data_IF_414075681820
#
_entry.id   IF_414075681820
#
_cell.length_a   1.000
_cell.length_b   1.000
_cell.length_c   1.000
_cell.angle_alpha   90.00
_cell.angle_beta   90.00
_cell.angle_gamma   90.00
#
_symmetry.space_group_name_H-M   'P 1'
#
loop_
_entity.id
_entity.type
_entity.pdbx_description
1 polymer ?
#
# COMPACT_ATOMS: atom_id res chain seq x y z
N UNK A 1 11.45 6.47 -44.97
CA UNK A 1 11.38 5.04 -46.30
C UNK A 1 11.33 4.02 -45.03
N UNK A 2 9.66 3.38 -44.91
CA UNK A 2 9.07 2.36 -44.07
C UNK A 2 9.68 1.05 -45.12
N UNK A 3 10.66 0.26 -44.71
CA UNK A 3 10.49 -1.10 -44.88
C UNK A 3 9.96 -2.41 -44.45
N UNK A 4 8.25 -2.58 -44.59
CA UNK A 4 7.84 -3.49 -43.76
C UNK A 4 7.66 -4.92 -45.21
N UNK A 5 8.66 -5.89 -45.14
CA UNK A 5 8.19 -7.38 -45.31
C UNK A 5 9.38 -8.37 -45.27
N UNK A 6 8.40 -9.04 -44.35
CA UNK A 6 8.36 -10.63 -44.15
C UNK A 6 7.47 -11.11 -43.22
N UNK A 7 6.14 -11.06 -44.60
CA UNK A 7 5.43 -12.22 -44.53
C UNK A 7 5.74 -13.20 -44.94
N UNK A 8 5.84 -14.59 -44.22
CA UNK A 8 6.18 -15.66 -45.09
C UNK A 8 6.54 -17.19 -44.65
N UNK A 9 7.13 -17.17 -43.27
CA UNK A 9 6.99 -18.18 -42.21
C UNK A 9 5.67 -19.20 -41.85
N UNK A 10 5.47 -19.53 -42.85
CA UNK A 10 4.37 -21.09 -42.91
C UNK A 10 4.97 -22.04 -41.65
N UNK A 11 5.12 -22.23 -40.42
CA UNK A 11 4.99 -23.21 -39.48
C UNK A 11 4.42 -23.91 -39.89
N UNK A 12 4.46 -25.04 -40.71
CA UNK A 12 3.79 -26.34 -40.62
C UNK A 12 3.91 -26.93 -39.04
N UNK A 13 2.53 -27.28 -37.95
CA UNK A 13 2.50 -27.89 -37.45
C UNK A 13 2.05 -29.39 -37.61
N UNK A 14 2.85 -29.77 -37.29
CA UNK A 14 2.62 -31.69 -37.21
C UNK A 14 1.15 -31.91 -36.43
N UNK A 15 0.18 -32.28 -36.32
CA UNK A 15 -0.71 -32.98 -35.45
C UNK A 15 0.29 -34.29 -34.85
N UNK A 16 0.38 -33.99 -33.61
CA UNK A 16 1.05 -35.52 -32.53
C UNK A 16 -0.83 -36.38 -32.66
N UNK A 17 -0.77 -36.93 -33.37
CA UNK A 17 -1.77 -38.17 -33.55
C UNK A 17 -1.24 -38.70 -32.38
N UNK A 18 -0.95 -38.64 -31.46
CA UNK A 18 -1.00 -39.74 -30.10
C UNK A 18 -2.39 -40.16 -29.46
N UNK A 19 -3.38 -41.03 -30.45
CA UNK A 19 -4.41 -41.39 -29.10
C UNK A 19 -3.75 -42.64 -28.32
N UNK A 20 -4.60 -41.37 -27.01
CA UNK A 20 -4.26 -42.51 -25.57
C UNK A 20 -5.46 -42.20 -24.95
N UNK A 21 -6.41 -42.80 -24.05
CA UNK A 21 -7.29 -42.90 -23.76
C UNK A 21 -7.48 -42.10 -22.24
N UNK A 22 -8.23 -41.43 -22.08
CA UNK A 22 -8.30 -41.09 -20.51
C UNK A 22 -8.34 -39.52 -19.91
N UNK A 23 -9.98 -39.29 -19.44
CA UNK A 23 -10.03 -38.41 -19.09
C UNK A 23 -9.81 -37.13 -18.20
N UNK A 24 -9.22 -36.14 -17.84
CA UNK A 24 -8.65 -35.28 -17.07
C UNK A 24 -8.28 -33.94 -17.45
N UNK A 25 -8.67 -32.84 -16.91
CA UNK A 25 -8.93 -31.59 -17.36
C UNK A 25 -7.17 -31.18 -16.55
N UNK A 26 -6.51 -31.20 -17.60
CA UNK A 26 -4.72 -30.87 -16.46
C UNK A 26 -4.91 -29.19 -16.36
N UNK A 27 -5.07 -28.94 -15.36
CA UNK A 27 -4.42 -27.27 -15.41
C UNK A 27 -3.23 -27.16 -15.46
N UNK A 28 -2.69 -25.99 -16.58
CA UNK A 28 -1.34 -25.98 -16.08
C UNK A 28 -0.91 -25.07 -15.65
N UNK A 29 0.16 -26.48 -14.45
CA UNK A 29 0.59 -26.17 -13.18
C UNK A 29 1.94 -24.84 -13.75
N UNK A 30 1.24 -23.99 -13.18
CA UNK A 30 2.52 -22.65 -13.02
C UNK A 30 4.53 -23.16 -13.17
N UNK A 31 4.71 -22.57 -13.93
CA UNK A 31 6.21 -22.91 -13.95
C UNK A 31 6.89 -22.64 -12.47
N UNK A 32 7.31 -23.47 -11.78
CA UNK A 32 8.38 -23.67 -10.76
C UNK A 32 9.85 -23.16 -11.23
N UNK A 33 9.91 -21.83 -10.83
CA UNK A 33 11.07 -21.46 -11.14
C UNK A 33 12.29 -21.65 -10.27
N UNK A 34 12.65 -23.12 -10.68
CA UNK A 34 13.82 -23.72 -10.88
C UNK A 34 15.00 -23.59 -11.68
N UNK A 35 16.07 -22.30 -10.65
CA UNK A 35 16.81 -21.48 -11.54
C UNK A 35 18.37 -21.99 -12.14
N UNK A 36 17.63 -22.16 -13.55
CA UNK A 36 19.05 -21.90 -14.50
C UNK A 36 19.24 -20.40 -15.01
N UNK A 37 20.17 -19.45 -14.30
CA UNK A 37 20.06 -18.21 -14.48
C UNK A 37 21.13 -18.37 -15.70
N UNK A 38 20.34 -18.60 -16.89
CA UNK A 38 20.70 -18.26 -18.40
C UNK A 38 21.30 -16.65 -18.69
N UNK A 39 22.17 -16.71 -18.35
CA UNK A 39 23.04 -14.87 -18.26
C UNK A 39 23.33 -14.85 -20.25
N UNK A 40 22.50 -13.93 -20.47
CA UNK A 40 23.06 -13.55 -21.80
C UNK A 40 23.27 -12.24 -21.60
N UNK A 41 24.15 -11.96 -22.21
CA UNK A 41 24.48 -10.42 -22.05
C UNK A 41 23.58 -9.53 -22.86
N UNK A 42 22.68 -10.26 -23.27
CA UNK A 42 21.60 -9.26 -23.90
C UNK A 42 20.86 -8.41 -23.00
N UNK A 43 20.60 -8.26 -21.78
CA UNK A 43 20.05 -7.92 -20.88
C UNK A 43 20.30 -6.19 -20.91
N UNK A 44 18.88 -5.36 -21.16
CA UNK A 44 19.53 -3.82 -21.20
C UNK A 44 19.57 -3.35 -19.73
N UNK A 45 20.37 -2.48 -20.23
CA UNK A 45 20.63 -1.51 -18.72
C UNK A 45 19.35 -1.04 -18.41
N UNK A 46 19.02 -0.63 -17.00
CA UNK A 46 18.31 1.05 -16.61
C UNK A 46 18.40 1.64 -16.39
N UNK A 47 18.28 2.92 -16.86
CA UNK A 47 18.90 4.40 -16.92
C UNK A 47 17.49 5.16 -17.12
N UNK A 48 17.79 6.64 -16.53
CA UNK A 48 17.13 7.47 -16.31
C UNK A 48 16.14 7.17 -15.63
N UNK A 49 14.29 7.39 -16.07
CA UNK A 49 13.38 7.30 -15.13
C UNK A 49 13.08 5.84 -14.85
N UNK A 50 13.31 4.78 -15.71
CA UNK A 50 13.36 3.24 -15.36
C UNK A 50 14.03 3.07 -14.60
N UNK A 51 15.41 3.72 -14.12
CA UNK A 51 16.30 3.47 -13.04
C UNK A 51 15.09 3.81 -11.87
N UNK A 52 15.26 5.26 -12.13
CA UNK A 52 14.32 5.98 -11.00
C UNK A 52 13.07 5.23 -10.26
N UNK A 53 12.39 4.31 -10.82
CA UNK A 53 11.18 3.92 -10.66
C UNK A 53 11.65 2.49 -10.07
N UNK A 54 12.80 2.00 -10.79
CA UNK A 54 13.27 0.88 -9.82
C UNK A 54 14.03 0.23 -8.97
N UNK A 55 14.62 1.78 -8.44
CA UNK A 55 15.78 1.71 -7.24
C UNK A 55 14.86 3.06 -6.31
N UNK A 56 13.91 3.36 -6.56
CA UNK A 56 13.42 4.28 -5.50
C UNK A 56 12.46 3.36 -3.94
N UNK A 57 12.75 4.28 -3.06
CA UNK A 57 12.58 3.70 -1.73
C UNK A 57 11.37 3.16 -1.48
N UNK A 58 10.91 2.06 -0.90
CA UNK A 58 9.49 2.10 -1.10
C UNK A 58 9.46 1.12 0.34
N UNK A 59 8.66 1.07 0.98
CA UNK A 59 7.91 0.09 1.97
C UNK A 59 7.47 -1.07 1.63
N UNK A 60 7.95 -2.38 1.55
CA UNK A 60 7.59 -3.54 0.45
C UNK A 60 6.69 -4.16 1.73
N UNK A 61 7.00 -4.04 2.72
CA UNK A 61 6.39 -4.94 3.81
C UNK A 61 5.13 -4.34 4.21
N UNK A 62 3.98 -4.96 4.63
CA UNK A 62 2.67 -4.78 4.61
C UNK A 62 2.42 -4.52 6.44
N UNK A 63 2.87 -4.86 7.56
CA UNK A 63 3.20 -4.20 8.69
C UNK A 63 3.93 -3.19 9.03
N UNK A 64 4.44 -2.96 7.87
CA UNK A 64 5.46 -1.42 8.10
C UNK A 64 4.33 -0.12 7.19
N UNK A 65 4.01 -0.58 6.28
CA UNK A 65 2.86 0.42 5.69
C UNK A 65 1.68 0.60 6.26
N UNK A 66 1.32 -0.39 7.14
CA UNK A 66 0.12 -0.42 7.85
C UNK A 66 0.57 0.76 9.54
N UNK A 67 1.51 0.94 9.44
CA UNK A 67 1.81 1.67 10.65
C UNK A 67 1.03 3.20 10.91
N UNK A 68 0.40 3.70 12.24
CA UNK A 68 -0.45 4.70 11.93
C UNK A 68 0.45 5.22 13.19
N UNK A 69 -0.13 6.65 13.44
CA UNK A 69 0.48 7.52 14.88
C UNK A 69 -0.07 6.41 15.65
N UNK A 70 0.59 6.51 17.01
CA UNK A 70 -0.56 6.22 18.29
C UNK A 70 -1.37 7.07 18.86
N UNK A 71 -2.12 6.94 19.22
CA UNK A 71 -3.73 7.38 19.45
C UNK A 71 -3.41 7.30 21.44
N UNK A 72 -3.49 8.27 21.77
CA UNK A 72 -3.39 8.25 23.40
C UNK A 72 -4.66 8.92 23.91
N UNK A 73 -4.96 8.72 24.84
CA UNK A 73 -6.22 9.10 25.80
C UNK A 73 -5.97 11.15 25.74
N UNK A 74 -7.68 11.73 25.99
CA UNK A 74 -7.35 13.34 25.61
C UNK A 74 -6.93 13.57 26.94
N UNK A 75 -5.89 14.53 27.04
CA UNK A 75 -5.72 14.94 28.19
C UNK A 75 -6.90 15.57 29.26
N UNK A 76 -6.97 15.52 30.69
CA UNK A 76 -8.26 16.08 31.11
C UNK A 76 -8.18 17.85 31.10
N UNK A 77 -8.30 18.46 31.26
CA UNK A 77 -9.30 20.06 31.07
C UNK A 77 -7.88 20.60 32.23
N UNK A 78 -7.02 20.91 31.29
CA UNK A 78 -6.04 22.05 32.13
C UNK A 78 -6.56 22.92 32.09
N UNK A 79 -6.15 23.68 33.61
CA UNK A 79 -6.28 25.40 34.18
C UNK A 79 -5.58 26.19 32.98
N UNK A 80 -5.96 27.22 33.63
CA UNK A 80 -5.70 28.53 32.71
C UNK A 80 -4.13 28.71 32.85
N UNK A 81 -3.78 29.20 32.43
CA UNK A 81 -2.24 29.19 31.94
C UNK A 81 -1.69 30.96 33.05
N UNK A 82 -2.72 31.45 33.08
CA UNK A 82 -2.21 32.85 34.24
C UNK A 82 -4.11 33.36 34.24
N UNK A 83 -4.21 34.00 35.15
CA UNK A 83 -5.73 34.90 36.04
C UNK A 83 -5.19 36.07 36.50
N UNK A 84 -5.55 36.95 35.63
CA UNK A 84 -5.23 38.44 36.00
C UNK A 84 -6.32 38.49 37.32
N UNK A 85 -5.93 39.23 38.34
CA UNK A 85 -6.20 39.24 39.94
C UNK A 85 -6.30 41.04 39.49
N UNK A 86 -7.46 41.30 39.87
CA UNK A 86 -7.90 42.79 39.75
C UNK A 86 -8.17 43.24 40.90
N UNK A 87 -7.64 43.70 41.79
CA UNK A 87 -7.73 44.20 43.19
C UNK A 87 -9.03 44.81 43.07
N UNK A 88 -10.37 44.24 43.50
CA UNK A 88 -11.64 45.04 43.74
C UNK A 88 -12.01 44.69 45.26
N UNK A 89 -12.11 45.55 45.22
CA UNK A 89 -12.45 46.18 47.34
C UNK A 89 -13.91 44.96 46.60
N UNK A 90 -13.87 44.15 47.78
CA UNK A 90 -14.95 43.12 48.70
C UNK A 90 -16.12 43.22 48.06
N UNK A 91 -17.04 42.46 47.24
CA UNK A 91 -17.94 41.39 47.26
C UNK A 91 -18.36 40.32 46.74
N UNK A 92 -17.94 39.70 47.10
CA UNK A 92 -18.96 38.48 47.40
C UNK A 92 -20.00 37.95 46.05
N UNK A 93 -19.74 36.70 45.54
CA UNK A 93 -20.15 35.83 44.82
C UNK A 93 -19.50 34.34 44.05
N UNK A 94 -19.66 33.59 45.03
CA UNK A 94 -19.24 32.53 44.20
C UNK A 94 -20.55 31.62 43.77
N UNK A 95 -20.19 31.75 42.20
CA UNK A 95 -21.01 30.65 41.69
C UNK A 95 -20.29 29.65 41.14
N UNK A 96 -20.82 28.61 42.43
CA UNK A 96 -20.50 27.18 41.81
C UNK A 96 -21.50 26.61 40.71
N UNK A 97 -21.09 26.03 39.74
CA UNK A 97 -21.86 25.47 38.82
C UNK A 97 -22.24 23.74 38.98
N UNK A 98 -23.49 23.84 39.84
CA UNK A 98 -24.15 22.22 39.56
C UNK A 98 -24.39 22.16 38.56
N UNK A 99 -24.14 20.38 38.10
CA UNK A 99 -24.75 19.97 37.17
C UNK A 99 -25.78 19.21 37.52
N UNK A 100 -27.41 19.95 37.02
CA UNK A 100 -28.65 19.23 37.27
C UNK A 100 -29.11 19.25 35.71
N UNK A 101 -29.65 18.21 35.20
CA UNK A 101 -30.41 17.84 34.34
C UNK A 101 -30.62 17.77 32.93
N UNK A 102 -30.43 16.47 32.22
CA UNK A 102 -31.88 16.99 31.30
C UNK A 102 -31.96 15.33 30.97
N UNK A 103 -32.95 14.55 31.71
CA UNK A 103 -33.29 13.04 30.98
C UNK A 103 -34.90 13.67 30.19
N UNK A 104 -35.20 12.80 28.94
CA UNK A 104 -36.10 13.16 28.33
C UNK A 104 -35.77 13.39 26.84
N UNK A 105 -36.32 13.20 25.92
CA UNK A 105 -37.56 12.14 25.62
C UNK A 105 -37.01 11.48 24.11
#
# INVERSE_FOLDING_TARGET
MSVSAIFGTKIAVVPNSASGIGGGAAKVAAPRRNGLVIECSSRPQKKATAHHRKTRPRKTQPWDVNRRPTVYPPLPTLPPDWTLVTPSDNAEGGVSPSPETLASE
#
